data_IF_244521803416
#
_entry.id   IF_244521803416
#
_cell.length_a   1.000
_cell.length_b   1.000
_cell.length_c   1.000
_cell.angle_alpha   90.00
_cell.angle_beta   90.00
_cell.angle_gamma   90.00
#
_symmetry.space_group_name_H-M   'P 1'
#
loop_
_entity.id
_entity.type
_entity.pdbx_description
1 polymer ?
#
# COMPACT_ATOMS: atom_id res chain seq x y z
N UNK A 1 7.09 -32.76 16.79
CA UNK A 1 6.03 -32.57 14.91
C UNK A 1 6.65 -33.64 14.12
N UNK A 2 5.59 -34.82 14.28
CA UNK A 2 6.44 -36.18 13.45
C UNK A 2 6.90 -35.35 11.61
N UNK A 3 8.54 -35.54 11.17
CA UNK A 3 8.45 -34.91 10.32
C UNK A 3 8.01 -36.46 9.01
N UNK A 4 6.82 -36.10 8.80
CA UNK A 4 6.26 -36.23 7.29
C UNK A 4 6.97 -36.45 6.17
N UNK A 5 7.60 -37.47 5.54
CA UNK A 5 8.75 -37.10 4.40
C UNK A 5 7.40 -37.24 3.56
N UNK A 6 8.62 -36.53 2.24
CA UNK A 6 7.99 -35.98 0.85
C UNK A 6 6.69 -36.86 0.60
N UNK A 7 5.28 -36.09 0.02
CA UNK A 7 4.26 -37.05 0.11
C UNK A 7 4.70 -37.56 -1.67
N UNK A 8 4.36 -38.68 -1.78
CA UNK A 8 4.49 -39.58 -2.93
C UNK A 8 3.21 -39.33 -3.74
N UNK A 9 2.12 -38.49 -3.52
CA UNK A 9 1.04 -38.35 -4.53
C UNK A 9 1.26 -36.87 -4.37
N UNK A 10 0.28 -36.53 -5.86
CA UNK A 10 0.88 -35.25 -6.71
C UNK A 10 -0.12 -34.77 -5.53
N UNK A 11 -0.14 -33.35 -4.79
CA UNK A 11 -0.81 -32.44 -3.72
C UNK A 11 -1.77 -31.73 -5.23
N UNK A 12 -3.33 -31.76 -4.07
CA UNK A 12 -4.31 -30.31 -5.30
C UNK A 12 -3.49 -28.73 -5.20
N UNK A 13 -4.04 -28.15 -5.96
CA UNK A 13 -2.93 -26.96 -6.21
C UNK A 13 -3.66 -25.87 -4.62
N UNK A 14 -5.01 -26.16 -4.33
CA UNK A 14 -5.41 -25.49 -2.93
C UNK A 14 -4.45 -26.05 -2.13
N UNK A 15 -4.36 -27.21 -1.71
CA UNK A 15 -3.36 -27.86 -0.64
C UNK A 15 -1.94 -27.20 -0.85
N UNK A 16 -1.57 -27.17 -2.15
CA UNK A 16 0.04 -26.50 -2.06
C UNK A 16 0.03 -25.37 -1.63
N UNK A 17 -1.13 -24.36 -1.89
CA UNK A 17 -1.22 -23.02 -1.61
C UNK A 17 -0.78 -22.39 -0.43
N UNK A 18 -1.98 -23.58 0.26
CA UNK A 18 -2.13 -22.97 1.76
C UNK A 18 -1.11 -23.61 2.30
N UNK A 19 -0.06 -25.18 2.23
CA UNK A 19 1.04 -25.49 2.54
C UNK A 19 2.45 -23.96 2.18
N UNK A 20 2.34 -23.64 1.08
CA UNK A 20 3.15 -22.50 1.05
C UNK A 20 2.97 -21.43 1.57
N UNK A 21 1.48 -21.18 1.71
CA UNK A 21 1.41 -19.67 2.70
C UNK A 21 1.59 -19.69 3.96
N UNK A 22 1.32 -20.97 4.17
CA UNK A 22 1.52 -21.68 6.10
C UNK A 22 3.06 -21.12 6.51
N UNK A 23 4.20 -21.56 5.47
CA UNK A 23 5.38 -21.15 6.08
C UNK A 23 6.07 -19.94 5.64
N UNK A 24 4.82 -18.61 5.27
CA UNK A 24 5.46 -17.35 5.48
C UNK A 24 5.58 -17.07 6.66
N UNK A 25 6.92 -16.39 7.25
CA UNK A 25 7.16 -15.23 8.47
C UNK A 25 7.07 -14.22 8.34
N UNK A 26 6.91 -13.55 9.45
CA UNK A 26 6.30 -12.42 9.51
C UNK A 26 7.56 -11.29 9.34
N UNK A 27 7.56 -10.81 8.24
CA UNK A 27 8.67 -9.72 8.16
C UNK A 27 9.16 -8.34 9.22
N UNK A 28 10.20 -8.30 9.70
CA UNK A 28 10.66 -6.79 9.95
C UNK A 28 10.47 -5.82 9.99
N UNK A 29 10.10 -4.90 11.10
CA UNK A 29 9.17 -3.57 10.82
C UNK A 29 10.35 -2.13 10.02
N UNK A 30 10.13 -1.71 9.51
CA UNK A 30 11.03 -0.26 9.04
C UNK A 30 10.03 1.19 9.35
N UNK A 31 10.59 2.18 9.53
CA UNK A 31 9.97 3.70 9.48
C UNK A 31 10.43 4.05 8.10
N UNK A 32 9.40 4.55 6.96
CA UNK A 32 9.86 5.07 5.89
C UNK A 32 9.05 6.63 6.13
N UNK A 33 9.53 7.52 5.07
CA UNK A 33 9.28 8.44 4.67
C UNK A 33 7.43 8.36 4.18
N UNK A 34 6.65 8.81 4.91
CA UNK A 34 5.08 8.79 3.81
C UNK A 34 5.41 8.85 2.80
N UNK A 35 5.42 9.69 2.05
CA UNK A 35 5.54 10.31 0.19
C UNK A 35 5.91 8.49 -0.13
N UNK A 36 6.60 7.32 0.44
CA UNK A 36 7.22 6.34 -0.04
C UNK A 36 6.32 5.22 0.28
N UNK A 37 5.74 5.38 0.98
CA UNK A 37 4.97 4.35 1.54
C UNK A 37 3.21 3.68 0.52
N UNK A 38 2.95 4.36 -0.78
CA UNK A 38 2.77 3.75 -1.40
C UNK A 38 2.44 2.07 -2.25
N UNK A 39 2.22 1.52 -1.75
CA UNK A 39 1.82 -0.23 -2.02
C UNK A 39 2.54 -0.67 -1.02
N UNK A 40 2.63 -0.08 -0.02
CA UNK A 40 3.21 -0.37 1.80
C UNK A 40 2.19 -0.98 2.38
N UNK A 41 2.86 -2.32 3.07
CA UNK A 41 1.74 -2.73 4.24
C UNK A 41 1.90 -2.18 5.64
N UNK A 42 0.96 -0.84 6.49
CA UNK A 42 1.57 -0.35 7.31
C UNK A 42 1.32 -1.35 8.63
N UNK A 43 2.34 -1.83 9.75
CA UNK A 43 2.57 -1.87 10.67
C UNK A 43 2.12 -2.24 11.91
N UNK A 44 1.78 -0.79 11.72
CA UNK A 44 0.84 -0.13 13.43
C UNK A 44 -0.74 0.32 12.30
N UNK A 45 -1.55 0.42 13.68
CA UNK A 45 -2.34 1.37 13.51
C UNK A 45 -2.04 2.65 13.51
N UNK A 46 -2.43 3.75 12.26
CA UNK A 46 -2.34 4.88 12.35
C UNK A 46 -3.67 5.79 13.10
N UNK A 47 -3.41 6.72 13.55
CA UNK A 47 -4.15 7.68 14.00
C UNK A 47 -4.27 9.48 14.11
N UNK A 48 -5.09 9.99 14.03
CA UNK A 48 -5.18 11.31 13.23
C UNK A 48 -3.98 12.21 14.50
N UNK A 49 -3.27 13.50 13.85
CA UNK A 49 -2.42 14.25 15.18
C UNK A 49 -3.35 15.36 14.85
N UNK A 50 -4.01 15.48 14.62
CA UNK A 50 -4.69 16.59 14.46
C UNK A 50 -6.63 16.44 13.44
N UNK A 51 -7.73 17.64 14.03
CA UNK A 51 -8.64 17.82 13.77
C UNK A 51 -8.99 18.00 12.56
N UNK A 52 -9.24 18.00 11.33
CA UNK A 52 -9.87 17.74 10.12
C UNK A 52 -11.10 18.32 9.63
N UNK A 53 -11.76 19.53 9.43
CA UNK A 53 -10.97 20.50 9.88
C UNK A 53 -10.22 21.24 11.37
N UNK A 54 -9.39 21.96 11.02
CA UNK A 54 -8.81 22.18 12.82
C UNK A 54 -9.90 23.23 13.82
N UNK A 55 -10.49 24.09 12.97
CA UNK A 55 -11.42 25.12 13.47
C UNK A 55 -12.90 25.21 12.41
N UNK A 56 -13.64 25.51 12.98
CA UNK A 56 -15.44 25.32 12.45
C UNK A 56 -15.13 26.69 11.10
N UNK A 57 -15.28 25.96 10.03
CA UNK A 57 -15.17 26.55 8.63
C UNK A 57 -16.08 27.36 7.83
N UNK A 58 -16.07 27.91 7.22
CA UNK A 58 -17.33 27.82 6.07
C UNK A 58 -17.25 27.19 4.87
N UNK A 59 -18.11 26.60 4.78
CA UNK A 59 -18.72 25.83 3.24
C UNK A 59 -18.88 26.65 2.29
N UNK A 60 -19.30 27.89 2.33
CA UNK A 60 -19.84 28.10 1.37
C UNK A 60 -19.34 30.31 1.44
N UNK A 61 -19.56 30.81 0.64
CA UNK A 61 -18.92 32.24 0.41
C UNK A 61 -20.44 33.08 0.98
N UNK A 62 -20.17 34.33 1.49
CA UNK A 62 -20.87 34.81 2.22
C UNK A 62 -20.68 35.94 3.61
N UNK A 63 -21.60 35.79 4.74
CA UNK A 63 -21.15 36.79 5.50
C UNK A 63 -21.60 35.99 7.14
N UNK A 64 -20.93 35.57 7.95
CA UNK A 64 -20.54 35.47 9.19
C UNK A 64 -21.17 35.80 10.28
N UNK A 65 -22.04 35.66 10.19
CA UNK A 65 -23.37 36.23 11.88
C UNK A 65 -23.79 35.36 13.16
N UNK A 66 -24.21 35.83 13.94
CA UNK A 66 -25.09 35.70 14.98
C UNK A 66 -26.22 35.35 14.30
N UNK A 67 -26.88 34.12 14.33
CA UNK A 67 -28.20 33.32 13.91
C UNK A 67 -29.07 34.52 14.41
N UNK A 68 -29.11 34.74 15.85
CA UNK A 68 -29.96 35.85 16.56
C UNK A 68 -30.06 37.39 16.00
N UNK A 69 -29.38 37.69 15.22
CA UNK A 69 -29.41 38.99 14.20
C UNK A 69 -30.20 39.28 13.27
N UNK A 70 -30.86 37.72 12.65
CA UNK A 70 -31.36 37.98 11.53
C UNK A 70 -33.28 37.91 11.98
N UNK A 71 -33.04 37.68 13.27
CA UNK A 71 -34.85 37.25 13.15
C UNK A 71 -35.37 39.81 12.78
N UNK A 72 -34.58 40.10 12.76
CA UNK A 72 -34.77 41.52 12.53
C UNK A 72 -34.24 42.52 11.49
N UNK A 73 -33.43 41.37 10.49
CA UNK A 73 -32.57 42.10 9.92
C UNK A 73 -32.99 43.00 8.49
N UNK A 74 -34.43 42.95 7.97
CA UNK A 74 -35.02 43.96 7.35
C UNK A 74 -35.20 45.25 8.13
N UNK A 75 -35.58 45.32 9.65
CA UNK A 75 -35.46 46.22 10.23
C UNK A 75 -34.34 47.11 10.78
N UNK A 76 -33.16 46.11 11.20
CA UNK A 76 -31.81 46.82 11.87
C UNK A 76 -31.34 45.73 10.86
N UNK A 77 -30.23 46.42 9.81
CA UNK A 77 -29.01 46.30 9.16
C UNK A 77 -27.96 45.62 10.06
N UNK A 78 -27.56 44.95 9.31
CA UNK A 78 -26.06 44.28 9.73
C UNK A 78 -24.82 44.94 9.29
N UNK A 79 -24.11 45.29 10.06
CA UNK A 79 -22.74 46.09 10.03
C UNK A 79 -21.83 45.01 9.37
N UNK A 80 -20.90 45.28 8.09
CA UNK A 80 -19.77 44.52 8.11
C UNK A 80 -18.26 45.24 8.92
N UNK A 81 -18.00 44.46 9.61
CA UNK A 81 -17.20 45.04 10.45
C UNK A 81 -15.43 44.41 10.26
N UNK A 82 -15.09 43.31 9.01
CA UNK A 82 -14.32 43.10 8.67
C UNK A 82 -14.67 41.53 7.58
N UNK A 83 -12.94 40.92 7.05
CA UNK A 83 -13.44 40.04 6.27
C UNK A 83 -12.58 38.71 7.67
N UNK A 84 -12.82 37.36 6.67
CA UNK A 84 -12.38 35.96 7.36
C UNK A 84 -12.07 35.16 6.22
N UNK A 85 -10.41 35.06 5.52
CA UNK A 85 -10.44 34.41 4.75
C UNK A 85 -9.75 33.20 4.85
N UNK A 86 -9.41 32.35 4.10
CA UNK A 86 -8.47 31.29 4.04
C UNK A 86 -6.47 31.69 4.59
N UNK A 87 -6.39 31.35 6.07
CA UNK A 87 -4.98 31.40 6.09
C UNK A 87 -5.26 33.11 6.90
N UNK A 88 -6.55 33.59 6.73
CA UNK A 88 -6.23 34.91 7.22
C UNK A 88 -7.62 35.38 8.09
N UNK A 89 -7.69 34.50 9.30
CA UNK A 89 -9.14 34.76 10.27
C UNK A 89 -9.31 35.83 10.56
N UNK A 90 -10.88 36.19 10.97
CA UNK A 90 -10.93 37.17 11.38
C UNK A 90 -11.15 36.80 13.22
N UNK A 91 -10.31 37.64 13.95
CA UNK A 91 -9.51 37.41 14.83
C UNK A 91 -10.55 37.70 16.56
N UNK A 92 -11.54 38.76 16.27
CA UNK A 92 -12.29 39.48 16.94
C UNK A 92 -13.64 39.01 17.25
N UNK A 93 -14.13 38.81 18.44
CA UNK A 93 -15.36 38.18 18.90
C UNK A 93 -16.48 39.54 18.05
N UNK A 94 -17.33 38.83 17.74
CA UNK A 94 -18.76 39.55 16.77
C UNK A 94 -19.44 39.76 17.84
N UNK A 95 -20.36 40.85 17.53
CA UNK A 95 -21.07 41.73 18.41
C UNK A 95 -22.60 41.06 17.83
N UNK A 96 -23.65 41.32 18.64
CA UNK A 96 -25.11 41.58 17.99
C UNK A 96 -24.92 42.68 16.77
N UNK A 97 -26.04 42.21 15.65
CA UNK A 97 -25.88 42.83 14.55
C UNK A 97 -24.26 43.53 13.84
N UNK A 98 -23.20 42.79 14.21
CA UNK A 98 -22.19 42.69 12.97
C UNK A 98 -22.13 41.17 12.49
N UNK A 99 -21.39 41.27 11.29
CA UNK A 99 -20.87 40.72 10.08
C UNK A 99 -19.66 40.35 9.64
N UNK A 100 -19.03 39.72 9.35
CA UNK A 100 -17.69 39.52 8.55
C UNK A 100 -17.94 38.90 7.56
N UNK A 101 -17.64 39.52 6.11
CA UNK A 101 -17.67 38.66 4.83
C UNK A 101 -16.47 37.25 5.01
N UNK A 102 -16.81 36.08 4.33
CA UNK A 102 -16.31 35.56 4.69
C UNK A 102 -16.07 34.31 3.33
N UNK A 103 -14.94 33.88 3.58
CA UNK A 103 -14.88 33.12 2.05
C UNK A 103 -15.14 31.49 2.41
N UNK A 104 -15.00 30.15 1.23
CA UNK A 104 -15.48 29.07 1.60
C UNK A 104 -13.66 28.71 2.17
N UNK A 105 -13.62 27.91 3.47
CA UNK A 105 -12.67 27.11 4.04
C UNK A 105 -12.06 28.32 5.21
N UNK A 106 -12.83 29.60 4.75
CA UNK A 106 -12.07 30.52 6.13
C UNK A 106 -12.54 29.98 7.69
N UNK A 107 -12.29 30.27 8.52
CA UNK A 107 -12.36 30.16 10.02
C UNK A 107 -13.57 30.94 10.39
N UNK A 108 -14.35 30.42 10.73
CA UNK A 108 -16.19 31.23 11.50
C UNK A 108 -15.49 31.95 12.38
N UNK A 109 -15.80 33.25 12.47
CA UNK A 109 -15.14 33.87 14.08
C UNK A 109 -15.83 33.75 15.08
N UNK A 110 -15.41 34.19 16.03
CA UNK A 110 -16.08 33.83 17.77
C UNK A 110 -17.00 34.03 17.45
N UNK A 111 -18.21 34.04 17.65
CA UNK A 111 -19.57 34.64 17.74
C UNK A 111 -20.37 34.21 16.67
N UNK A 112 -20.03 34.30 15.55
CA UNK A 112 -20.50 33.67 14.47
C UNK A 112 -21.28 32.30 14.73
N UNK A 113 -22.85 31.85 14.13
CA UNK A 113 -23.13 30.72 13.97
C UNK A 113 -23.97 30.62 12.79
N UNK A 114 -23.67 31.22 11.89
CA UNK A 114 -24.33 31.27 10.21
C UNK A 114 -24.28 31.82 9.01
N UNK A 115 -23.73 31.40 8.25
CA UNK A 115 -23.33 32.08 7.23
C UNK A 115 -24.39 32.37 6.33
N UNK A 116 -24.54 33.35 6.06
CA UNK A 116 -25.58 34.43 5.02
C UNK A 116 -24.81 33.95 3.44
N UNK A 117 -25.33 33.35 2.30
CA UNK A 117 -24.66 33.30 0.79
C UNK A 117 -25.00 34.59 0.28
N UNK A 118 -23.38 35.31 -0.20
CA UNK A 118 -23.13 36.26 -0.69
C UNK A 118 -24.78 36.55 -1.72
N UNK A 119 -24.99 35.61 -2.12
CA UNK A 119 -25.97 36.13 -3.62
C UNK A 119 -27.68 36.01 -2.80
N UNK A 120 -27.71 35.69 -1.72
CA UNK A 120 -29.01 36.25 -0.79
C UNK A 120 -28.92 37.62 0.55
N UNK A 121 -27.59 37.91 -0.11
CA UNK A 121 -27.68 39.86 0.73
C UNK A 121 -27.44 40.78 0.01
N UNK A 122 -28.08 41.77 -0.05
CA UNK A 122 -27.67 43.30 -0.30
C UNK A 122 -27.06 44.22 0.51
N UNK A 123 -25.83 44.45 -0.01
CA UNK A 123 -25.13 45.37 0.77
C UNK A 123 -25.59 46.97 -0.04
N UNK A 124 -25.68 47.79 1.14
CA UNK A 124 -25.41 49.21 1.38
C UNK A 124 -25.19 50.05 1.86
N UNK A 125 -23.85 50.91 1.87
CA UNK A 125 -23.09 51.67 3.05
C UNK A 125 -22.52 50.53 3.93
N UNK A 126 -22.09 49.48 3.55
CA UNK A 126 -20.89 48.65 4.55
C UNK A 126 -21.86 48.09 5.59
N UNK A 127 -23.71 47.81 5.39
CA UNK A 127 -24.26 47.18 6.20
C UNK A 127 -25.08 46.26 5.23
N UNK A 128 -25.40 45.16 5.57
CA UNK A 128 -26.02 44.07 4.94
C UNK A 128 -27.67 43.61 5.28
N UNK A 129 -28.74 43.57 4.38
CA UNK A 129 -30.14 43.17 4.55
C UNK A 129 -30.22 41.99 3.81
N UNK A 130 -30.72 40.69 4.19
CA UNK A 130 -30.94 39.35 3.99
C UNK A 130 -32.09 39.88 2.59
N UNK A 131 -32.40 38.92 1.69
CA UNK A 131 -33.48 38.72 1.01
C UNK A 131 -34.29 37.76 1.15
N UNK A 132 -33.80 36.52 2.31
CA UNK A 132 -34.47 35.55 2.40
C UNK A 132 -34.56 35.46 3.94
N UNK A 133 -35.86 34.66 4.49
CA UNK A 133 -35.67 34.75 5.85
C UNK A 133 -35.82 33.05 6.73
N UNK A 134 -35.53 32.65 5.47
CA UNK A 134 -35.34 30.63 5.72
C UNK A 134 -33.84 30.80 5.96
N UNK A 135 -33.18 30.62 7.81
CA UNK A 135 -32.14 30.16 7.80
C UNK A 135 -32.04 29.26 8.98
N UNK A 136 -31.27 28.34 9.11
CA UNK A 136 -30.99 27.52 10.14
C UNK A 136 -29.66 27.87 11.31
N UNK A 137 -29.46 27.93 12.38
CA UNK A 137 -28.52 28.05 12.94
C UNK A 137 -27.45 27.15 12.40
N UNK A 138 -25.99 27.10 12.25
CA UNK A 138 -25.11 26.82 12.29
C UNK A 138 -25.59 26.31 10.40
N UNK A 139 -26.27 26.71 9.70
CA UNK A 139 -26.00 26.43 8.40
C UNK A 139 -25.11 27.20 7.82
N UNK A 140 -24.39 26.07 6.42
CA UNK A 140 -23.12 26.92 5.94
C UNK A 140 -21.94 26.46 6.76
N UNK A 141 -21.55 25.90 8.28
CA UNK A 141 -20.10 26.20 8.97
C UNK A 141 -20.15 24.65 9.21
N UNK A 142 -18.76 24.07 8.45
CA UNK A 142 -18.12 22.80 8.86
C UNK A 142 -17.33 22.48 10.04
N UNK A 143 -18.18 22.03 11.33
CA UNK A 143 -17.56 21.55 12.19
C UNK A 143 -16.18 21.40 12.50
N UNK A 144 -15.19 21.77 13.33
CA UNK A 144 -14.04 21.34 13.84
C UNK A 144 -14.27 19.66 13.68
N UNK A 145 -13.32 19.31 13.10
CA UNK A 145 -12.99 17.79 12.82
C UNK A 145 -14.19 16.85 12.65
N UNK A 146 -15.33 17.77 11.62
CA UNK A 146 -16.35 16.89 10.69
C UNK A 146 -15.36 15.96 9.85
N UNK A 147 -14.56 15.98 9.17
CA UNK A 147 -13.57 14.81 8.70
C UNK A 147 -13.15 13.72 9.52
N UNK A 148 -12.22 14.17 10.38
CA UNK A 148 -11.72 13.14 11.66
C UNK A 148 -11.42 14.32 12.60
N UNK A 149 -11.08 13.29 13.71
CA UNK A 149 -11.01 14.16 15.13
C UNK A 149 -9.28 13.99 15.08
N UNK A 150 -8.59 14.41 15.97
CA UNK A 150 -7.49 13.73 16.73
C UNK A 150 -7.91 12.79 17.55
N UNK A 151 -6.62 11.90 17.62
CA UNK A 151 -6.60 10.56 17.62
C UNK A 151 -7.61 9.45 17.71
N UNK A 152 -8.73 10.18 16.46
CA UNK A 152 -9.42 8.85 15.55
C UNK A 152 -8.31 7.90 14.79
N UNK A 153 -8.66 6.37 15.11
CA UNK A 153 -8.08 5.74 14.10
C UNK A 153 -8.15 5.99 12.50
N UNK A 154 -7.67 6.32 12.04
CA UNK A 154 -7.60 6.82 10.51
C UNK A 154 -7.25 4.94 9.36
N UNK A 155 -6.30 4.67 9.94
CA UNK A 155 -5.76 3.40 9.02
C UNK A 155 -5.54 2.55 9.72
N UNK A 156 -5.86 0.93 9.73
CA UNK A 156 -6.25 -0.29 10.48
C UNK A 156 -4.52 -0.90 10.11
N UNK A 157 -3.81 -1.57 11.22
CA UNK A 157 -2.65 -2.50 11.17
C UNK A 157 -3.01 -3.39 9.72
N UNK A 158 -2.18 -3.58 9.47
CA UNK A 158 -1.98 -4.45 8.22
C UNK A 158 -2.88 -4.19 6.96
N UNK A 159 -2.97 -2.40 6.66
CA UNK A 159 -3.63 -2.24 5.54
C UNK A 159 -2.42 -1.98 4.16
N UNK A 160 -2.65 -2.27 3.08
CA UNK A 160 -2.37 -1.70 1.72
C UNK A 160 -2.37 -0.14 2.10
N UNK A 161 -1.43 0.44 1.81
CA UNK A 161 -1.41 2.14 1.93
C UNK A 161 -1.41 2.28 0.22
N UNK A 162 -2.94 2.67 0.50
CA UNK A 162 -3.15 2.89 -1.46
C UNK A 162 -2.98 4.97 -1.51
N UNK A 163 -3.42 5.49 -2.70
CA UNK A 163 -3.47 6.75 -3.09
C UNK A 163 -4.40 7.13 -1.64
N UNK A 164 -4.96 6.72 -1.38
CA UNK A 164 -6.23 7.75 -0.45
C UNK A 164 -5.62 7.32 0.97
N UNK A 165 -5.32 6.37 1.34
CA UNK A 165 -4.52 6.04 2.37
C UNK A 165 -3.28 7.26 2.73
N UNK A 166 -2.64 7.12 1.54
CA UNK A 166 -1.75 7.90 1.92
C UNK A 166 -1.83 9.65 2.08
N UNK A 167 -2.85 9.83 1.33
CA UNK A 167 -3.47 11.69 1.21
C UNK A 167 -3.86 11.52 2.78
N UNK A 168 -4.52 10.54 3.08
CA UNK A 168 -5.30 10.94 4.67
C UNK A 168 -4.55 10.86 5.85
N UNK A 169 -3.12 10.03 5.47
CA UNK A 169 -2.19 10.32 6.80
C UNK A 169 -1.22 11.36 6.57
N UNK A 170 -1.34 12.17 5.35
CA UNK A 170 -0.45 12.98 5.11
C UNK A 170 -1.71 14.63 5.75
N UNK A 171 -3.00 14.52 5.26
CA UNK A 171 -3.49 15.30 5.80
C UNK A 171 -3.98 15.89 7.71
N UNK A 172 -3.72 13.93 8.22
CA UNK A 172 -3.63 13.63 9.27
C UNK A 172 -2.18 13.95 10.37
N UNK A 173 -1.56 14.89 9.10
CA UNK A 173 0.18 15.33 10.29
C UNK A 173 1.23 14.44 10.04
N UNK A 174 0.94 13.38 9.29
CA UNK A 174 1.94 12.16 9.32
C UNK A 174 3.12 12.55 8.50
N UNK A 175 4.46 12.56 8.52
CA UNK A 175 5.51 12.55 7.74
C UNK A 175 6.33 10.85 7.58
N UNK A 176 5.90 10.63 8.79
CA UNK A 176 6.29 8.85 8.50
C UNK A 176 5.91 7.83 8.74
N UNK A 177 6.00 6.53 8.43
CA UNK A 177 5.04 5.51 8.93
C UNK A 177 5.82 4.19 8.49
N UNK A 178 5.27 3.33 10.07
CA UNK A 178 5.71 2.14 10.10
C UNK A 178 5.15 0.90 9.18
N UNK A 179 6.06 0.19 8.79
CA UNK A 179 5.84 -0.70 7.43
C UNK A 179 6.30 -1.77 7.77
N UNK A 180 5.72 -2.97 7.26
CA UNK A 180 7.04 -4.02 6.92
C UNK A 180 7.67 -4.14 5.62
N UNK A 181 8.76 -4.71 6.02
CA UNK A 181 9.77 -4.56 5.19
C UNK A 181 9.52 -5.20 4.12
N UNK A 182 9.98 -4.89 2.68
CA UNK A 182 9.50 -6.11 1.66
C UNK A 182 10.15 -7.11 1.27
N UNK A 183 9.91 -8.21 1.46
CA UNK A 183 10.36 -9.68 0.99
C UNK A 183 11.60 -9.99 -0.09
N UNK A 184 12.41 -10.03 0.15
CA UNK A 184 13.93 -10.55 -0.83
C UNK A 184 13.91 -11.51 -1.42
N UNK A 185 13.47 -11.55 -2.65
CA UNK A 185 13.52 -12.61 -3.24
C UNK A 185 14.31 -13.19 -4.40
N UNK A 186 15.60 -13.63 -4.06
CA UNK A 186 16.12 -14.06 -5.44
C UNK A 186 15.63 -15.13 -6.45
N UNK A 187 16.61 -14.97 -7.52
CA UNK A 187 15.84 -15.63 -8.79
C UNK A 187 17.26 -16.41 -9.40
N UNK A 188 17.29 -17.58 -9.35
CA UNK A 188 18.34 -18.24 -10.24
C UNK A 188 17.72 -18.88 -11.63
N UNK A 189 18.63 -18.64 -12.38
CA UNK A 189 18.23 -19.40 -13.82
C UNK A 189 18.83 -21.01 -14.03
N UNK A 190 18.77 -21.81 -13.77
CA UNK A 190 19.41 -23.23 -14.43
C UNK A 190 19.68 -23.65 -16.04
N UNK A 191 20.63 -23.98 -16.66
CA UNK A 191 20.41 -24.48 -17.45
C UNK A 191 21.73 -24.08 -18.73
N UNK A 192 22.70 -24.92 -19.65
CA UNK A 192 23.50 -25.08 -19.90
C UNK A 192 23.66 -24.19 -21.39
N UNK A 193 21.98 -24.40 -21.73
CA UNK A 193 21.65 -23.82 -22.79
C UNK A 193 21.77 -22.76 -22.68
N UNK A 194 21.10 -21.79 -21.73
CA UNK A 194 21.21 -21.02 -21.57
C UNK A 194 21.63 -19.47 -21.60
N UNK A 195 21.85 -18.33 -22.26
CA UNK A 195 22.75 -17.09 -22.08
C UNK A 195 21.67 -15.64 -22.25
N UNK A 196 22.24 -14.84 -21.40
CA UNK A 196 21.59 -13.45 -21.60
C UNK A 196 21.43 -12.77 -22.86
N UNK A 197 20.53 -11.80 -23.46
CA UNK A 197 20.83 -11.33 -24.27
C UNK A 197 21.57 -10.75 -24.73
N UNK A 198 22.56 -11.04 -25.96
CA UNK A 198 23.64 -10.34 -26.57
C UNK A 198 23.47 -10.05 -27.96
N UNK A 199 23.71 -9.50 -28.98
CA UNK A 199 24.18 -9.01 -30.22
C UNK A 199 24.78 -10.11 -30.95
N UNK A 200 25.12 -11.13 -30.81
CA UNK A 200 25.57 -12.07 -30.97
C UNK A 200 25.38 -13.46 -30.71
N UNK A 201 24.26 -14.02 -30.81
CA UNK A 201 23.44 -15.13 -29.76
C UNK A 201 24.02 -16.40 -30.87
N UNK A 202 24.92 -17.61 -31.07
CA UNK A 202 24.75 -18.72 -31.32
C UNK A 202 24.14 -20.10 -30.74
N UNK A 203 22.87 -20.71 -31.37
CA UNK A 203 22.13 -21.64 -31.35
C UNK A 203 21.78 -21.68 -29.63
N UNK A 204 21.69 -20.36 -28.88
CA UNK A 204 21.59 -20.60 -27.18
C UNK A 204 19.85 -20.46 -26.45
N UNK A 205 19.62 -20.75 -26.33
CA UNK A 205 18.01 -20.18 -25.59
C UNK A 205 17.88 -18.93 -24.34
N UNK A 206 17.74 -18.31 -25.19
CA UNK A 206 17.68 -16.90 -24.19
C UNK A 206 16.78 -16.94 -23.18
N UNK A 207 17.29 -16.43 -21.78
CA UNK A 207 17.19 -16.40 -20.95
C UNK A 207 15.75 -15.42 -20.46
N UNK A 208 14.32 -15.84 -20.96
CA UNK A 208 13.79 -15.19 -20.47
C UNK A 208 12.81 -15.38 -19.41
N UNK A 209 12.98 -15.80 -18.57
CA UNK A 209 12.05 -16.21 -17.16
C UNK A 209 12.60 -15.22 -16.02
N UNK A 210 14.11 -15.10 -15.76
CA UNK A 210 14.67 -14.01 -15.25
C UNK A 210 13.88 -12.62 -15.32
N UNK A 211 13.69 -12.23 -16.27
CA UNK A 211 13.13 -10.91 -16.21
C UNK A 211 11.71 -10.84 -16.47
N UNK A 212 11.18 -11.40 -16.70
CA UNK A 212 9.75 -11.76 -16.39
C UNK A 212 9.35 -11.74 -14.58
N UNK A 213 9.97 -12.97 -14.13
CA UNK A 213 9.98 -12.89 -12.66
C UNK A 213 10.94 -11.49 -11.95
N UNK A 214 11.51 -11.37 -12.34
CA UNK A 214 11.78 -9.80 -11.84
C UNK A 214 10.65 -8.50 -11.64
N UNK A 215 10.31 -8.46 -12.97
CA UNK A 215 9.01 -7.57 -13.01
C UNK A 215 7.85 -7.70 -12.49
N UNK A 216 7.41 -9.08 -12.40
CA UNK A 216 6.13 -9.71 -11.66
C UNK A 216 6.57 -9.80 -9.85
N UNK A 217 7.74 -9.91 -9.50
CA UNK A 217 8.12 -9.75 -7.97
C UNK A 217 7.82 -8.04 -7.92
N UNK A 218 8.35 -7.25 -8.57
CA UNK A 218 8.66 -6.04 -7.87
C UNK A 218 7.36 -5.60 -8.05
N UNK A 219 6.47 -6.18 -9.21
CA UNK A 219 5.00 -5.35 -9.09
C UNK A 219 3.67 -5.92 -8.46
N UNK A 220 4.35 -6.88 -7.50
CA UNK A 220 3.69 -7.18 -6.44
C UNK A 220 4.39 -6.83 -4.83
N UNK A 221 5.43 -5.91 -5.19
CA UNK A 221 5.53 -5.35 -3.98
C UNK A 221 6.50 -5.91 -2.94
N UNK A 222 7.37 -7.01 -3.37
CA UNK A 222 9.04 -7.55 -3.17
C UNK A 222 9.93 -6.80 -3.76
N UNK A 223 11.17 -7.26 -3.28
CA UNK A 223 12.36 -7.06 -3.91
C UNK A 223 12.61 -8.22 -4.97
N UNK A 224 13.12 -7.86 -5.74
CA UNK A 224 13.61 -9.19 -6.92
C UNK A 224 15.11 -9.16 -6.78
N UNK A 225 16.19 -9.86 -7.36
CA UNK A 225 17.61 -10.40 -7.12
C UNK A 225 17.49 -11.13 -8.06
N UNK A 226 18.64 -11.03 -9.05
CA UNK A 226 19.33 -12.09 -10.19
C UNK A 226 20.05 -12.38 -10.03
N UNK A 227 20.39 -13.69 -9.20
CA UNK A 227 21.76 -14.27 -9.20
C UNK A 227 22.33 -14.92 -10.12
N UNK A 228 21.76 -14.80 -11.67
CA UNK A 228 22.60 -14.50 -12.62
C UNK A 228 22.00 -16.41 -13.50
N UNK A 229 23.03 -16.87 -14.17
CA UNK A 229 22.41 -18.40 -14.53
C UNK A 229 23.42 -19.16 -14.23
N UNK A 230 23.19 -20.28 -13.34
CA UNK A 230 23.85 -21.30 -13.27
C UNK A 230 24.27 -22.42 -14.18
N UNK A 231 25.67 -23.20 -14.37
CA UNK A 231 25.71 -24.32 -15.74
C UNK A 231 24.73 -25.34 -15.07
N UNK A 232 24.46 -26.55 -15.80
CA UNK A 232 24.15 -27.54 -14.77
C UNK A 232 25.27 -28.75 -14.06
N UNK A 233 26.08 -28.01 -13.18
CA UNK A 233 26.86 -29.13 -12.12
C UNK A 233 27.00 -28.31 -11.09
N UNK A 234 26.83 -28.85 -9.95
CA UNK A 234 27.07 -29.07 -8.46
C UNK A 234 27.85 -27.92 -8.36
N UNK A 235 28.73 -27.79 -8.04
CA UNK A 235 29.91 -26.57 -8.07
C UNK A 235 29.63 -25.25 -8.35
N UNK A 236 28.96 -24.91 -9.62
CA UNK A 236 28.43 -23.66 -9.95
C UNK A 236 26.51 -23.11 -9.23
N UNK A 237 26.16 -24.24 -8.88
CA UNK A 237 24.99 -24.22 -8.36
C UNK A 237 25.68 -23.59 -6.90
N UNK A 238 26.18 -24.19 -5.94
CA UNK A 238 27.17 -23.96 -4.62
C UNK A 238 27.31 -22.67 -4.36
N UNK A 239 28.24 -22.66 -5.99
CA UNK A 239 28.55 -20.97 -5.83
C UNK A 239 27.49 -19.99 -5.82
N UNK A 240 26.18 -20.16 -6.87
CA UNK A 240 25.34 -19.33 -6.72
C UNK A 240 24.21 -18.82 -5.60
N UNK A 241 24.72 -20.42 -4.94
CA UNK A 241 23.73 -20.29 -3.67
C UNK A 241 24.62 -19.91 -2.14
N UNK A 242 25.65 -19.41 -2.30
CA UNK A 242 26.16 -18.66 -1.40
C UNK A 242 25.72 -17.71 -0.87
N UNK A 243 25.25 -17.13 0.32
CA UNK A 243 24.90 -16.28 0.90
C UNK A 243 23.15 -16.43 0.68
N UNK A 244 22.59 -17.84 0.75
CA UNK A 244 20.94 -17.18 0.82
C UNK A 244 20.14 -17.21 2.23
N UNK A 245 21.23 -16.79 3.52
CA UNK A 245 20.15 -16.45 4.36
C UNK A 245 20.10 -14.91 4.23
N UNK A 246 20.64 -14.18 3.14
CA UNK A 246 20.30 -12.67 3.24
C UNK A 246 19.04 -12.43 2.11
N UNK A 247 17.99 -13.71 1.70
CA UNK A 247 17.11 -13.86 1.21
C UNK A 247 15.54 -14.36 1.99
N UNK A 248 13.93 -14.00 2.06
CA UNK A 248 13.46 -14.78 2.23
C UNK A 248 12.53 -15.65 1.67
N UNK A 249 12.99 -15.80 0.41
CA UNK A 249 12.51 -16.72 -0.87
C UNK A 249 13.54 -16.68 -2.44
N UNK A 250 14.17 -18.21 -2.45
CA UNK A 250 15.11 -18.25 -3.26
C UNK A 250 13.89 -18.99 -4.88
N UNK A 251 13.57 -18.80 -5.93
CA UNK A 251 13.24 -18.88 -6.64
C UNK A 251 14.35 -19.91 -8.04
N UNK A 252 13.75 -20.83 -8.03
CA UNK A 252 15.18 -21.39 -9.28
C UNK A 252 14.16 -21.62 -10.38
N UNK A 253 14.69 -21.55 -11.95
CA UNK A 253 13.88 -21.68 -12.99
C UNK A 253 15.22 -22.87 -14.10
N UNK A 254 14.35 -23.84 -14.57
CA UNK A 254 14.65 -24.91 -14.73
C UNK A 254 15.34 -25.45 -13.90
N UNK A 255 16.54 -26.95 -14.45
CA UNK A 255 16.65 -28.05 -13.84
C UNK A 255 15.30 -28.29 -12.54
N UNK A 256 14.26 -28.13 -12.93
CA UNK A 256 12.75 -28.84 -12.23
C UNK A 256 12.25 -29.50 -13.07
N UNK A 257 12.91 -30.68 -13.18
CA UNK A 257 12.36 -31.88 -14.15
C UNK A 257 11.88 -33.22 -13.29
N UNK A 258 10.82 -33.88 -13.97
CA UNK A 258 10.54 -35.08 -13.59
C UNK A 258 11.49 -36.24 -13.44
N UNK A 259 12.50 -36.34 -13.99
CA UNK A 259 13.38 -37.11 -14.05
C UNK A 259 14.16 -37.71 -12.90
N UNK A 260 14.95 -38.66 -12.80
CA UNK A 260 15.65 -39.18 -11.86
C UNK A 260 17.07 -38.08 -11.18
N UNK A 261 17.23 -37.40 -12.05
CA UNK A 261 18.39 -36.39 -11.47
C UNK A 261 18.10 -34.93 -11.81
N UNK A 262 17.29 -35.03 -10.84
CA UNK A 262 17.47 -32.95 -10.45
C UNK A 262 18.39 -32.35 -9.89
N UNK A 263 19.03 -32.33 -10.73
CA UNK A 263 20.05 -31.28 -9.89
C UNK A 263 20.04 -30.54 -8.76
N UNK A 264 19.03 -29.49 -9.44
CA UNK A 264 18.78 -28.38 -8.08
C UNK A 264 18.67 -29.24 -6.99
N UNK A 265 17.45 -29.83 -7.07
CA UNK A 265 16.64 -30.41 -5.52
C UNK A 265 18.09 -31.31 -5.04
N UNK A 266 18.89 -31.64 -5.53
CA UNK A 266 19.89 -32.70 -4.78
C UNK A 266 20.65 -31.64 -4.29
N UNK A 267 21.65 -30.78 -4.80
CA UNK A 267 22.16 -29.77 -4.21
C UNK A 267 21.65 -29.31 -3.19
N UNK A 268 20.27 -28.63 -2.89
CA UNK A 268 19.65 -28.21 -1.81
C UNK A 268 19.53 -29.03 -0.96
N UNK A 269 19.00 -30.47 -1.23
CA UNK A 269 18.95 -31.13 0.14
C UNK A 269 20.70 -31.42 0.37
N UNK A 270 21.72 -31.77 -0.45
CA UNK A 270 22.85 -31.87 0.16
C UNK A 270 23.37 -30.64 0.95
N UNK A 271 23.03 -29.37 0.79
CA UNK A 271 22.79 -28.12 1.31
C UNK A 271 21.84 -27.96 2.94
N UNK A 272 21.50 -29.21 3.04
CA UNK A 272 20.82 -29.39 4.28
C UNK A 272 18.62 -29.11 4.22
N UNK A 273 18.44 -28.66 2.44
CA UNK A 273 16.91 -27.89 1.99
C UNK A 273 16.21 -29.47 2.75
N UNK A 274 15.17 -28.72 3.96
CA UNK A 274 14.00 -30.00 4.06
C UNK A 274 12.61 -29.33 3.02
N UNK A 275 12.61 -31.06 1.69
CA UNK A 275 11.71 -30.73 1.06
C UNK A 275 10.51 -30.97 1.80
N UNK A 276 9.36 -30.26 1.20
CA UNK A 276 8.02 -30.04 1.36
C UNK A 276 7.16 -31.08 0.61
N UNK A 277 7.37 -30.77 -0.64
CA UNK A 277 6.57 -31.78 -2.00
C UNK A 277 7.54 -31.22 -2.83
N UNK A 278 7.43 -31.33 -3.92
CA UNK A 278 7.86 -31.59 -5.37
C UNK A 278 6.54 -32.02 -6.71
N UNK A 279 5.90 -32.12 -6.25
CA UNK A 279 4.77 -32.28 -7.60
C UNK A 279 3.24 -31.35 -7.34
N UNK A 280 2.33 -31.12 -8.19
CA UNK A 280 1.42 -30.31 -8.11
C UNK A 280 0.25 -30.52 -8.95
N UNK A 281 -0.73 -31.29 -8.52
CA UNK A 281 -2.15 -31.30 -9.93
C UNK A 281 -2.11 -30.18 -10.69
N UNK A 282 -1.56 -29.61 -11.67
CA UNK A 282 -1.57 -28.41 -12.50
C UNK A 282 -1.09 -28.95 -13.66
N UNK A 283 -1.73 -27.93 -14.98
CA UNK A 283 -0.93 -28.00 -15.76
C UNK A 283 -1.15 -27.10 -17.20
N UNK A 284 -0.18 -26.09 -17.40
CA UNK A 284 0.99 -26.82 -16.95
C UNK A 284 1.61 -26.06 -16.00
N UNK A 285 3.09 -26.66 -15.42
CA UNK A 285 3.86 -26.08 -14.16
C UNK A 285 3.41 -27.54 -13.41
N UNK A 286 3.28 -28.79 -13.75
CA UNK A 286 3.39 -29.74 -12.82
C UNK A 286 4.34 -30.33 -12.13
N UNK A 287 5.61 -30.19 -12.15
CA UNK A 287 6.60 -29.92 -11.19
C UNK A 287 7.18 -28.84 -10.68
N UNK A 288 6.67 -28.63 -9.55
CA UNK A 288 6.75 -27.74 -9.10
C UNK A 288 7.60 -28.12 -7.17
N UNK A 289 8.77 -27.60 -6.92
CA UNK A 289 9.39 -27.90 -5.73
C UNK A 289 9.53 -26.72 -4.28
N UNK A 290 8.93 -27.54 -4.00
CA UNK A 290 8.78 -26.22 -2.60
C UNK A 290 9.77 -27.19 -1.34
N UNK A 291 10.25 -26.35 -0.74
CA UNK A 291 11.04 -26.95 0.59
C UNK A 291 11.78 -25.46 1.56
N UNK A 292 12.31 -25.49 2.52
CA UNK A 292 12.81 -24.56 3.17
C UNK A 292 14.24 -25.00 3.69
N UNK A 293 15.41 -24.05 3.09
CA UNK A 293 16.83 -23.94 3.60
C UNK A 293 16.85 -22.99 4.74
N UNK A 294 17.34 -23.69 6.22
CA UNK A 294 17.17 -22.41 6.75
C UNK A 294 16.04 -21.50 7.24
N UNK A 295 16.30 -19.95 7.03
CA UNK A 295 15.10 -19.34 7.09
C UNK A 295 14.30 -18.97 6.01
N UNK A 296 15.58 -19.48 4.40
CA UNK A 296 14.62 -18.95 2.79
C UNK A 296 13.82 -20.25 2.59
N UNK A 297 12.59 -19.76 2.01
CA UNK A 297 12.10 -20.23 1.41
C UNK A 297 12.52 -20.84 -0.15
N UNK A 298 11.98 -22.05 -0.50
CA UNK A 298 12.64 -22.48 -1.91
C UNK A 298 11.61 -22.81 -2.62
N UNK A 299 11.15 -22.11 -3.78
CA UNK A 299 10.61 -22.41 -5.12
C UNK A 299 11.14 -22.86 -6.36
N UNK A 300 11.14 -24.26 -6.77
CA UNK A 300 11.75 -24.74 -8.06
C UNK A 300 10.46 -24.46 -9.01
N UNK A 301 10.85 -23.36 -9.96
CA UNK A 301 9.54 -23.24 -11.45
C UNK A 301 10.37 -24.35 -12.34
N UNK A 302 8.96 -24.91 -13.15
CA UNK A 302 9.43 -25.53 -14.49
C UNK A 302 10.32 -24.66 -15.39
N UNK A 303 11.69 -25.07 -16.52
CA UNK A 303 12.24 -23.99 -17.35
C UNK A 303 10.88 -23.12 -18.23
N UNK A 304 10.13 -23.94 -18.63
CA UNK A 304 9.01 -23.51 -19.56
C UNK A 304 8.51 -21.91 -19.37
N UNK A 305 8.93 -21.10 -20.14
CA UNK A 305 8.29 -19.58 -19.69
C UNK A 305 6.62 -19.26 -19.34
N UNK A 306 5.39 -20.14 -20.35
CA UNK A 306 4.68 -20.41 -19.75
C UNK A 306 4.23 -20.56 -18.14
N UNK A 307 5.18 -21.83 -17.55
CA UNK A 307 4.80 -22.75 -16.35
C UNK A 307 5.51 -21.93 -15.54
N UNK A 308 6.53 -21.16 -15.95
CA UNK A 308 7.03 -20.09 -14.74
C UNK A 308 6.19 -18.79 -14.60
N UNK A 309 5.43 -18.67 -15.66
CA UNK A 309 4.30 -17.81 -15.51
C UNK A 309 3.64 -18.23 -14.44
N UNK A 310 2.65 -19.26 -14.76
CA UNK A 310 1.44 -19.68 -14.10
C UNK A 310 1.79 -19.88 -12.30
N UNK A 311 2.97 -20.74 -12.48
CA UNK A 311 3.42 -21.03 -10.96
C UNK A 311 3.73 -19.70 -10.38
N UNK A 312 4.33 -18.54 -11.32
CA UNK A 312 4.36 -17.30 -10.18
C UNK A 312 3.10 -16.79 -9.91
N UNK A 313 2.52 -16.59 -10.75
CA UNK A 313 0.72 -16.08 -10.03
C UNK A 313 -0.19 -16.66 -9.33
N UNK A 314 0.25 -18.49 -9.30
CA UNK A 314 -0.73 -19.18 -8.63
C UNK A 314 0.39 -19.80 -7.25
N UNK A 315 1.47 -19.23 -6.87
CA UNK A 315 2.25 -20.36 -5.51
C UNK A 315 3.23 -19.10 -5.00
N UNK A 316 3.39 -17.61 -6.08
CA UNK A 316 4.18 -16.98 -5.48
C UNK A 316 3.97 -15.75 -4.67
N UNK A 317 2.89 -15.04 -6.14
CA UNK A 317 2.09 -14.00 -5.51
C UNK A 317 1.24 -14.09 -3.99
N UNK A 318 0.53 -15.37 -3.53
CA UNK A 318 -0.52 -15.92 -2.59
C UNK A 318 0.83 -15.21 -1.44
N UNK A 319 2.35 -16.14 -1.89
CA UNK A 319 3.05 -16.11 -0.59
C UNK A 319 3.34 -14.60 -0.11
N UNK A 320 3.93 -13.87 -1.32
CA UNK A 320 4.28 -12.12 -1.00
C UNK A 320 3.37 -11.92 -0.59
N UNK A 321 1.70 -11.79 -0.76
CA UNK A 321 0.79 -11.16 -0.24
C UNK A 321 0.46 -11.00 1.35
N UNK A 322 0.43 -12.57 1.68
CA UNK A 322 1.10 -13.15 3.10
C UNK A 322 2.09 -12.45 3.90
N UNK A 323 3.50 -12.18 3.53
CA UNK A 323 4.39 -11.06 4.26
C UNK A 323 4.08 -9.93 4.19
#
# INVERSE_FOLDING_TARGET
MENQGPTKEMLKVEDAINIIVSKATSLQEETILLKNSLNRVNSTNIYANINSPPENVSSMDGYALKYSSIKNIAKNPIKIVGESAAGNPYLKKLKNFECVEIYTGAEVPKGANLILLQERVIINNNFIVSTSQNYKKEQYIRKKGINFKNNSLIIKKNSLITSRNLSLAISSNHTKINVYKKPNIAILATGNELRNPSKKINKAIISSNTPLLLSLINSFGAKAHDLGIAKDNANSLIKKLKNLDKFDILITTGGASVGKHDLVKDVLNKLGMCLIFWKVAIRPGKPLIFGKLDKTLILGFPGNPVSTFVSTLIFLRPLIDKY
#
